data_IF_843506549549
#
_entry.id   IF_843506549549
#
_cell.length_a   1.000
_cell.length_b   1.000
_cell.length_c   1.000
_cell.angle_alpha   90.00
_cell.angle_beta   90.00
_cell.angle_gamma   90.00
#
_symmetry.space_group_name_H-M   'P 1'
#
loop_
_entity.id
_entity.type
_entity.pdbx_description
1 polymer ?
#
# COMPACT_ATOMS: atom_id res chain seq x y z
N UNK A 1 1.45 -13.07 -0.65
CA UNK A 1 1.78 -12.41 -0.23
C UNK A 1 1.14 -11.20 1.07
N UNK A 2 0.12 -11.17 0.66
CA UNK A 2 -1.19 -10.38 1.46
C UNK A 2 -1.36 -11.01 3.07
N UNK A 3 -1.45 -12.44 3.02
CA UNK A 3 -1.90 -13.27 3.99
C UNK A 3 -0.30 -13.14 5.17
N UNK A 4 0.65 -13.05 4.11
CA UNK A 4 1.86 -12.99 5.27
C UNK A 4 2.32 -11.69 5.85
N UNK A 5 1.57 -10.65 5.48
CA UNK A 5 1.64 -8.97 5.99
C UNK A 5 0.15 -9.67 7.01
N UNK A 6 -0.82 -9.41 6.83
CA UNK A 6 -1.81 -9.67 7.76
C UNK A 6 -1.11 -10.84 9.32
N UNK A 7 -0.55 -11.50 8.73
CA UNK A 7 -0.08 -12.32 10.06
C UNK A 7 0.86 -11.67 10.97
N UNK A 8 1.67 -10.99 10.24
CA UNK A 8 2.64 -10.22 11.05
C UNK A 8 1.85 -9.33 11.99
N UNK A 9 0.91 -8.36 11.05
CA UNK A 9 0.36 -7.36 11.64
C UNK A 9 -0.68 -8.15 13.22
N UNK A 10 -1.54 -8.86 13.01
CA UNK A 10 -1.79 -9.87 13.62
C UNK A 10 -0.90 -10.47 15.11
N UNK A 11 -0.28 -10.87 14.20
CA UNK A 11 1.10 -11.49 15.46
C UNK A 11 1.79 -10.43 16.28
N UNK A 12 2.25 -9.51 15.70
CA UNK A 12 2.69 -7.78 16.45
C UNK A 12 1.14 -7.25 17.64
N UNK A 13 -0.01 -7.27 17.52
CA UNK A 13 -1.01 -6.92 18.09
C UNK A 13 -1.42 -7.82 19.03
N UNK A 14 -1.29 -9.46 19.01
CA UNK A 14 -1.37 -10.30 19.90
C UNK A 14 -0.05 -9.86 20.93
N UNK A 15 1.05 -10.18 20.73
CA UNK A 15 2.22 -9.89 21.34
C UNK A 15 2.24 -8.16 22.80
N UNK A 16 1.61 -7.41 21.66
CA UNK A 16 1.56 -6.19 23.20
C UNK A 16 0.09 -5.75 23.38
N UNK A 17 -1.33 -7.10 23.26
CA UNK A 17 -2.59 -7.46 23.74
C UNK A 17 -3.50 -5.64 23.27
N UNK A 18 -3.11 -5.42 22.02
CA UNK A 18 -4.03 -4.57 21.72
C UNK A 18 -4.95 -4.98 21.02
N UNK A 19 -6.11 -4.54 20.97
CA UNK A 19 -7.43 -4.85 19.92
C UNK A 19 -7.09 -4.38 18.44
N UNK A 20 -6.88 -5.37 17.28
CA UNK A 20 -6.78 -4.72 16.55
C UNK A 20 -8.38 -4.00 15.58
N UNK A 21 -8.21 -2.55 14.96
CA UNK A 21 -9.48 -2.73 14.12
C UNK A 21 -9.87 -3.53 12.87
N UNK A 22 -11.03 -3.99 12.79
CA UNK A 22 -11.21 -4.92 11.23
C UNK A 22 -10.32 -3.88 10.34
N UNK A 23 -10.99 -2.58 10.45
CA UNK A 23 -10.87 -1.69 9.24
C UNK A 23 -8.95 -1.65 9.05
N UNK A 24 -7.99 -1.59 9.94
CA UNK A 24 -6.82 -2.01 10.09
C UNK A 24 -6.50 -3.35 9.09
N UNK A 25 -6.73 -4.11 9.75
CA UNK A 25 -6.52 -5.58 8.88
C UNK A 25 -7.28 -5.57 7.49
N UNK A 26 -8.25 -4.56 7.07
CA UNK A 26 -8.65 -4.61 5.31
C UNK A 26 -7.34 -3.32 5.01
N UNK A 27 -7.26 -2.61 5.60
CA UNK A 27 -6.49 -1.69 5.15
C UNK A 27 -5.05 -2.14 4.58
N UNK A 28 -4.22 -2.98 5.91
CA UNK A 28 -3.15 -4.17 5.24
C UNK A 28 -3.11 -5.25 4.43
N UNK A 29 -4.70 -5.45 4.14
CA UNK A 29 -4.68 -6.71 2.70
C UNK A 29 -4.79 -5.75 1.94
N UNK A 30 -5.49 -4.83 1.65
CA UNK A 30 -5.66 -3.70 0.53
C UNK A 30 -4.05 -3.35 -0.12
N UNK A 31 -3.71 -3.05 0.96
CA UNK A 31 -2.43 -1.92 1.04
C UNK A 31 -1.42 -2.99 0.04
N UNK A 32 -1.33 -4.54 0.68
CA UNK A 32 -0.39 -5.64 0.07
C UNK A 32 -1.03 -5.90 -1.11
N UNK A 33 -2.18 -6.08 -1.43
CA UNK A 33 -2.61 -6.30 -2.83
C UNK A 33 -2.35 -5.60 -3.96
N UNK A 34 -2.31 -3.59 -3.35
CA UNK A 34 -1.71 -2.92 -4.33
C UNK A 34 -0.29 -3.07 -4.74
N UNK A 35 0.40 -3.04 -3.20
CA UNK A 35 2.16 -3.67 -3.76
C UNK A 35 2.55 -4.73 -4.29
N UNK A 36 1.53 -6.17 -4.26
CA UNK A 36 1.21 -7.37 -4.85
C UNK A 36 1.44 -6.97 -6.53
N UNK A 37 0.12 -6.17 -7.12
CA UNK A 37 -0.59 -6.16 -8.37
C UNK A 37 0.73 -5.18 -8.61
N UNK A 38 1.72 -3.94 -8.30
CA UNK A 38 2.08 -3.21 -8.63
C UNK A 38 3.81 -4.59 -9.06
N UNK A 39 4.12 -5.59 -8.28
CA UNK A 39 5.19 -6.38 -8.75
C UNK A 39 4.61 -6.93 -9.67
N UNK A 40 3.81 -7.84 -9.92
CA UNK A 40 3.31 -8.62 -10.70
C UNK A 40 2.96 -7.94 -12.37
N UNK A 41 2.72 -6.47 -12.20
CA UNK A 41 2.91 -5.72 -13.69
C UNK A 41 4.25 -5.56 -14.14
N UNK A 42 5.06 -4.94 -13.28
CA UNK A 42 6.32 -5.26 -13.21
C UNK A 42 6.95 -6.57 -13.97
N UNK A 43 7.01 -7.45 -13.72
CA UNK A 43 7.25 -8.79 -13.99
C UNK A 43 6.88 -9.15 -15.70
N UNK A 44 5.84 -9.37 -15.40
CA UNK A 44 4.49 -9.51 -17.06
C UNK A 44 5.66 -8.18 -17.88
N UNK A 45 5.65 -7.34 -17.98
CA UNK A 45 6.21 -6.33 -18.66
C UNK A 45 8.04 -6.29 -18.74
N UNK A 46 8.49 -6.94 -17.90
CA UNK A 46 9.88 -7.93 -18.16
C UNK A 46 10.16 -9.12 -18.77
N UNK A 47 8.79 -9.60 -18.57
CA UNK A 47 8.67 -11.09 -19.85
C UNK A 47 8.26 -10.88 -20.77
N UNK A 48 7.53 -9.95 -21.53
CA UNK A 48 6.96 -9.12 -22.49
C UNK A 48 8.61 -8.76 -23.36
N UNK A 49 9.63 -7.92 -22.34
CA UNK A 49 10.33 -7.37 -23.30
C UNK A 49 11.34 -8.81 -23.99
N UNK A 50 11.31 -9.63 -23.29
CA UNK A 50 12.12 -10.72 -22.67
C UNK A 50 11.94 -12.14 -24.16
N UNK A 51 10.54 -12.13 -24.58
CA UNK A 51 9.58 -12.80 -25.26
C UNK A 51 9.65 -12.52 -26.98
N UNK A 52 10.12 -11.34 -26.93
CA UNK A 52 9.69 -10.54 -28.52
C UNK A 52 8.27 -11.06 -28.79
N UNK A 53 8.05 -10.41 -29.87
CA UNK A 53 6.83 -10.17 -30.34
C UNK A 53 5.59 -11.09 -30.36
N UNK A 54 6.46 -12.37 -30.31
CA UNK A 54 5.54 -13.82 -30.90
C UNK A 54 4.90 -14.27 -29.37
N UNK A 55 4.37 -14.00 -28.41
CA UNK A 55 4.04 -14.42 -27.16
C UNK A 55 2.45 -13.55 -26.60
N UNK A 56 2.20 -12.75 -27.62
CA UNK A 56 0.97 -11.65 -27.36
C UNK A 56 -0.74 -12.59 -26.55
N UNK A 57 -0.47 -13.60 -26.82
CA UNK A 57 -1.88 -14.46 -26.59
C UNK A 57 -2.04 -15.59 -25.73
N UNK A 58 -0.83 -15.61 -24.75
CA UNK A 58 -1.17 -16.55 -23.62
C UNK A 58 -1.26 -16.15 -22.29
N UNK A 59 -1.46 -15.42 -21.72
CA UNK A 59 -1.48 -14.22 -20.48
C UNK A 59 -2.55 -14.26 -20.17
N UNK A 60 -3.25 -14.97 -18.89
CA UNK A 60 -4.62 -14.83 -18.46
C UNK A 60 -4.79 -12.87 -18.09
N UNK A 61 -3.19 -12.46 -17.68
CA UNK A 61 -3.49 -11.31 -16.69
C UNK A 61 -3.07 -10.23 -18.06
N UNK A 62 -3.10 -8.74 -18.87
CA UNK A 62 -2.64 -8.27 -19.47
C UNK A 62 -2.48 -7.00 -18.35
N UNK A 63 -1.40 -6.50 -19.02
CA UNK A 63 -0.56 -5.26 -18.10
C UNK A 63 -1.75 -4.20 -18.22
N UNK A 64 -2.96 -4.25 -18.70
CA UNK A 64 -3.92 -3.41 -18.79
C UNK A 64 -4.91 -3.37 -17.31
N UNK A 65 -4.81 -4.90 -17.38
CA UNK A 65 -6.11 -5.76 -16.31
C UNK A 65 -5.31 -4.85 -14.89
N UNK A 66 -3.86 -5.09 -14.68
CA UNK A 66 -2.97 -5.10 -13.69
C UNK A 66 -3.40 -3.44 -13.30
N UNK A 67 -3.12 -2.97 -14.09
CA UNK A 67 -3.12 -1.60 -13.76
C UNK A 67 -4.80 -1.04 -13.74
N UNK A 68 -5.74 -1.51 -13.68
CA UNK A 68 -7.16 -1.13 -12.84
C UNK A 68 -6.96 -1.85 -11.84
N UNK A 69 -6.21 -3.11 -11.39
CA UNK A 69 -6.41 -3.36 -9.95
C UNK A 69 -5.18 -2.88 -9.08
N UNK A 70 -4.66 -2.34 -9.89
CA UNK A 70 -3.74 -1.23 -8.98
C UNK A 70 -4.42 -0.31 -8.57
N UNK A 71 -5.35 0.49 -9.26
CA UNK A 71 -5.84 1.68 -9.17
C UNK A 71 -7.23 1.54 -8.08
N UNK A 72 -8.25 0.09 -8.19
CA UNK A 72 -8.78 -0.23 -7.39
C UNK A 72 -8.38 -0.50 -5.85
N UNK A 73 -7.59 -0.93 -5.83
CA UNK A 73 -6.75 -1.13 -4.59
C UNK A 73 -6.47 -0.08 -3.94
N UNK A 74 -5.42 1.03 -4.49
CA UNK A 74 -5.18 2.48 -4.20
C UNK A 74 -6.45 2.76 -3.35
N UNK A 75 -7.15 2.76 -4.25
CA UNK A 75 -9.01 4.12 -4.12
C UNK A 75 -9.43 3.21 -2.47
N UNK A 76 -9.56 1.93 -2.75
CA UNK A 76 -9.81 0.77 -1.40
C UNK A 76 -8.94 1.27 -0.52
N UNK A 77 -7.93 1.44 -0.24
CA UNK A 77 -6.85 1.99 0.37
C UNK A 77 -7.00 3.17 1.26
N UNK A 78 -7.23 3.86 0.59
CA UNK A 78 -7.48 5.45 0.78
C UNK A 78 -9.01 5.33 1.59
N UNK A 79 -9.80 4.87 0.93
CA UNK A 79 -11.53 4.38 1.64
C UNK A 79 -11.48 3.79 2.80
N UNK A 80 -10.82 2.77 3.00
CA UNK A 80 -10.39 1.85 4.16
C UNK A 80 -9.66 2.61 5.40
N UNK A 81 -8.50 3.00 4.80
CA UNK A 81 -7.59 4.06 5.71
C UNK A 81 -8.48 5.34 6.73
N UNK A 82 -9.20 5.86 5.74
CA UNK A 82 -10.32 7.10 6.06
C UNK A 82 -11.36 6.39 7.11
N UNK A 83 -11.73 5.37 7.11
CA UNK A 83 -12.73 4.66 7.95
C UNK A 83 -11.80 4.23 9.19
N UNK A 84 -10.99 3.76 8.81
CA UNK A 84 -10.21 3.35 10.39
C UNK A 84 -10.12 5.01 11.06
N UNK A 85 -9.01 5.96 10.31
CA UNK A 85 -9.13 6.52 11.41
C UNK A 85 -10.10 7.92 11.61
N UNK A 86 -11.72 7.29 11.53
CA UNK A 86 -12.67 7.81 11.90
C UNK A 86 -13.86 6.77 12.50
N UNK A 87 -13.23 5.78 12.70
CA UNK A 87 -14.11 4.85 13.43
C UNK A 87 -13.58 4.39 14.23
N UNK A 88 -12.21 3.66 14.44
CA UNK A 88 -11.31 3.13 15.17
C UNK A 88 -11.69 3.42 16.81
N UNK A 89 -12.20 2.44 17.62
CA UNK A 89 -12.31 2.85 18.70
C UNK A 89 -10.84 3.14 19.96
N UNK A 90 -9.80 2.35 19.22
CA UNK A 90 -8.46 2.62 19.90
C UNK A 90 -7.65 3.83 19.17
N UNK A 91 -8.57 4.75 18.71
CA UNK A 91 -7.83 5.90 18.25
C UNK A 91 -8.60 7.06 18.84
N UNK A 92 -7.64 8.36 19.15
CA UNK A 92 -8.43 9.45 20.08
C UNK A 92 -10.00 9.83 19.32
N UNK A 93 -10.64 10.53 20.23
CA UNK A 93 -11.90 10.44 20.06
C UNK A 93 -11.98 11.80 19.05
N UNK A 94 -11.19 12.79 19.05
CA UNK A 94 -11.02 14.29 18.77
C UNK A 94 -10.80 13.86 17.14
N UNK A 95 -10.74 12.49 16.66
CA UNK A 95 -10.77 12.54 15.25
C UNK A 95 -9.18 13.49 14.92
N UNK A 96 -8.16 13.62 15.28
CA UNK A 96 -6.87 14.14 14.88
C UNK A 96 -6.52 13.15 14.31
N UNK A 97 -6.21 12.06 13.89
CA UNK A 97 -6.12 10.21 13.19
C UNK A 97 -6.38 11.02 11.79
N UNK A 98 -7.00 11.89 11.68
CA UNK A 98 -7.71 12.35 9.98
C UNK A 98 -6.87 13.03 9.39
N UNK A 99 -6.11 13.80 10.41
CA UNK A 99 -4.92 14.73 9.68
C UNK A 99 -3.12 13.65 9.12
N UNK A 100 -3.82 12.60 9.19
CA UNK A 100 -2.67 11.44 8.78
C UNK A 100 -3.37 11.78 6.93
N UNK A 101 -4.41 11.33 6.91
CA UNK A 101 -4.92 10.99 5.70
C UNK A 101 -4.33 11.50 4.34
N UNK A 102 -3.89 12.82 4.41
CA UNK A 102 -3.21 13.20 3.17
C UNK A 102 -1.47 12.58 3.11
N UNK A 103 -1.21 12.09 3.87
CA UNK A 103 0.40 11.56 3.89
C UNK A 103 0.15 10.39 3.38
N UNK A 104 -0.84 8.92 3.34
CA UNK A 104 -1.34 7.96 2.91
C UNK A 104 -1.42 8.27 1.47
N UNK A 105 -2.33 9.41 1.18
CA UNK A 105 -2.87 9.48 0.15
C UNK A 105 -1.86 10.17 -1.18
N UNK A 106 -0.60 10.99 -0.46
CA UNK A 106 0.47 11.30 -1.20
C UNK A 106 1.54 10.21 -1.29
N UNK A 107 1.28 9.33 -0.38
CA UNK A 107 2.46 7.98 -0.77
C UNK A 107 1.81 7.19 -1.81
N UNK A 108 0.69 6.94 -1.91
CA UNK A 108 -0.07 5.82 -2.71
C UNK A 108 0.14 6.81 -4.54
N UNK A 109 -0.31 7.87 -4.70
CA UNK A 109 0.18 8.66 -5.47
C UNK A 109 1.60 8.61 -6.56
N UNK A 110 2.28 9.05 -5.04
CA UNK A 110 4.02 8.94 -5.66
C UNK A 110 4.04 7.36 -5.68
N UNK A 111 4.02 6.26 -5.43
CA UNK A 111 4.17 5.10 -5.50
C UNK A 111 3.99 4.62 -6.61
N UNK A 112 2.45 4.85 -7.13
CA UNK A 112 1.72 4.91 -8.19
C UNK A 112 2.54 5.40 -9.45
N UNK A 113 3.42 6.67 -9.51
CA UNK A 113 3.83 7.16 -10.50
C UNK A 113 4.88 7.14 -10.68
N UNK A 114 5.87 6.22 -9.61
CA UNK A 114 7.07 5.47 -9.31
C UNK A 114 6.97 4.28 -10.41
N UNK A 115 5.82 3.40 -9.83
CA UNK A 115 5.66 1.92 -10.95
C UNK A 115 5.27 2.24 -12.29
N UNK A 116 4.47 3.63 -12.78
CA UNK A 116 4.04 3.62 -14.16
C UNK A 116 5.06 4.49 -15.05
N UNK A 117 6.30 5.22 -13.89
CA UNK A 117 7.46 6.60 -14.73
C UNK A 117 7.96 5.93 -14.82
N UNK A 118 9.15 4.81 -13.41
CA UNK A 118 10.03 4.33 -13.37
C UNK A 118 10.34 2.89 -13.73
N UNK A 119 9.44 2.48 -14.03
CA UNK A 119 9.44 0.78 -13.79
C UNK A 119 9.60 0.39 -12.10
N UNK A 120 9.21 1.01 -11.25
CA UNK A 120 10.17 0.89 -9.86
C UNK A 120 9.41 -0.42 -9.34
N UNK A 121 8.29 -0.94 -9.96
CA UNK A 121 7.56 -1.88 -8.99
C UNK A 121 8.17 -3.45 -9.26
N UNK A 122 8.88 -3.27 -9.28
CA UNK A 122 9.83 -5.04 -9.30
C UNK A 122 10.47 -5.54 -8.25
N UNK A 123 10.79 -4.34 -6.76
CA UNK A 123 11.42 -4.11 -5.73
C UNK A 123 10.79 -2.60 -5.36
N UNK A 124 9.72 -3.71 -4.35
CA UNK A 124 8.68 -2.34 -3.61
C UNK A 124 9.60 -1.76 -2.55
N UNK A 125 10.65 -2.44 -1.51
CA UNK A 125 11.37 -2.14 -0.76
C UNK A 125 12.37 -1.10 -1.25
N UNK A 126 13.21 -1.73 -2.49
CA UNK A 126 14.08 -0.67 -3.18
C UNK A 126 13.52 0.66 -3.37
N UNK A 127 12.02 0.65 -3.93
CA UNK A 127 11.27 1.42 -4.51
C UNK A 127 11.32 2.94 -3.01
N UNK A 128 10.78 1.97 -2.30
CA UNK A 128 10.59 2.94 -0.92
C UNK A 128 11.38 3.36 -0.55
N UNK A 129 13.32 2.93 -0.35
CA UNK A 129 14.08 3.27 0.64
C UNK A 129 14.89 4.16 -0.74
N UNK A 130 15.07 4.29 -1.99
CA UNK A 130 15.49 5.28 -3.05
C UNK A 130 15.05 6.27 -3.44
N UNK A 131 13.09 6.33 -3.11
CA UNK A 131 12.28 7.59 -3.27
C UNK A 131 12.47 8.27 -1.72
N UNK A 132 13.51 9.68 -1.67
CA UNK A 132 13.35 10.17 -0.90
C UNK A 132 12.32 10.77 -0.57
N UNK A 133 11.52 11.51 -1.36
CA UNK A 133 9.75 12.25 -0.87
C UNK A 133 9.27 11.26 -0.26
N UNK A 134 8.74 9.68 -1.23
CA UNK A 134 8.16 8.84 -0.70
C UNK A 134 8.75 8.67 0.76
N UNK A 135 10.17 8.54 0.86
CA UNK A 135 10.99 7.67 2.42
C UNK A 135 10.03 9.23 3.64
N UNK A 136 10.28 10.51 3.00
CA UNK A 136 10.37 11.53 3.93
C UNK A 136 8.39 11.58 4.35
N UNK A 137 8.02 10.98 3.27
CA UNK A 137 6.52 11.35 3.76
C UNK A 137 5.98 10.13 4.82
N UNK A 138 6.19 8.78 4.28
CA UNK A 138 6.25 7.87 5.39
C UNK A 138 6.28 8.07 6.46
N UNK A 139 8.31 8.59 7.03
CA UNK A 139 8.34 8.91 8.01
C UNK A 139 7.79 10.24 8.94
N UNK A 140 7.46 11.11 7.71
CA UNK A 140 6.61 12.34 8.48
C UNK A 140 4.83 11.77 9.09
N UNK A 141 4.56 10.60 8.44
CA UNK A 141 3.19 10.19 8.59
C UNK A 141 3.18 9.83 9.91
N UNK A 142 4.54 8.59 10.49
CA UNK A 142 4.97 7.79 11.51
C UNK A 142 4.82 8.63 12.41
N UNK A 143 5.61 10.02 12.19
CA UNK A 143 6.49 10.85 13.44
C UNK A 143 4.77 11.16 13.71
N UNK A 144 3.72 12.00 12.74
CA UNK A 144 2.71 12.74 13.14
C UNK A 144 1.47 11.56 13.88
N UNK A 145 1.67 10.05 13.13
CA UNK A 145 0.73 9.43 13.92
C UNK A 145 1.18 9.26 15.44
N UNK A 146 2.52 9.44 15.98
CA UNK A 146 3.23 8.29 17.24
C UNK A 146 2.62 10.16 17.86
N UNK A 147 2.78 10.75 17.66
CA UNK A 147 2.47 12.25 18.50
C UNK A 147 1.02 12.33 18.58
N UNK A 148 0.18 12.14 17.91
CA UNK A 148 -1.51 12.34 17.62
C UNK A 148 -1.35 10.99 19.02
N UNK A 149 -1.03 9.90 19.09
CA UNK A 149 -1.34 8.75 19.68
C UNK A 149 -0.67 8.85 21.15
N UNK A 150 0.27 9.92 21.17
CA UNK A 150 1.32 10.24 22.72
C UNK A 150 0.39 11.12 23.21
N UNK A 151 -0.09 11.71 23.01
CA UNK A 151 -0.56 13.48 23.13
C UNK A 151 -1.78 13.00 24.20
#
# INVERSE_FOLDING_TARGET
IAAGFVLRAAGGAVVIGVPISPWLYVCTILLALFVGFGKRRHELLLLDMAAGSHRRNLDEYSAELLDHFILISAAATVMAYSLYTFVAESLPDDHSMMLTIPFVLYALFRYLFLVHRRDAGGSPEQTLLSDLPLLGCIVAWGVVTIVILYR
#
